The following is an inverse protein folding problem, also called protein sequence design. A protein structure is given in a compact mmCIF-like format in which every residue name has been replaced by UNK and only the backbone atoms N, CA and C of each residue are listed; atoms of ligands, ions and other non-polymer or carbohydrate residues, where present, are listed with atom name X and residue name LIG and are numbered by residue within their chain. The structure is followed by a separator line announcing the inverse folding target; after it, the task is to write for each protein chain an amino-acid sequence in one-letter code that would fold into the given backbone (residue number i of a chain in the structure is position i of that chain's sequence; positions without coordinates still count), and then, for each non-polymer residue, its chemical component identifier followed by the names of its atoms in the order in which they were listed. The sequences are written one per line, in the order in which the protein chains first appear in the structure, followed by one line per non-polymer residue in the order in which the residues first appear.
data_IF_857561378787
#
_entry.id   IF_857561378787
#
_cell.length_a   1.000
_cell.length_b   1.000
_cell.length_c   1.000
_cell.angle_alpha   90.00
_cell.angle_beta   90.00
_cell.angle_gamma   90.00
#
_symmetry.space_group_name_H-M   'P 1'
#
loop_
_entity.id
_entity.type
_entity.pdbx_description
1 polymer ?
#
# COMPACT_ATOMS: atom_id res chain seq x y z
N UNK A 1 -6.77 -51.46 45.88
CA UNK A 1 -5.81 -51.14 45.38
C UNK A 1 -6.54 -50.93 43.83
N UNK A 2 -6.62 -49.53 43.77
CA UNK A 2 -7.26 -49.17 41.94
C UNK A 2 -6.61 -47.64 41.63
N UNK A 3 -5.40 -48.05 41.00
CA UNK A 3 -4.82 -46.81 40.44
C UNK A 3 -5.51 -46.82 39.01
N UNK A 4 -5.93 -45.23 38.42
CA UNK A 4 -6.69 -44.47 37.55
C UNK A 4 -5.21 -43.85 36.76
N UNK A 5 -4.73 -44.62 35.95
CA UNK A 5 -3.67 -43.82 35.24
C UNK A 5 -4.29 -42.61 34.65
N UNK A 6 -3.82 -41.38 34.40
CA UNK A 6 -4.56 -39.85 34.10
C UNK A 6 -3.22 -40.02 32.67
N UNK A 7 -3.67 -40.09 31.09
CA UNK A 7 -3.29 -39.83 30.40
C UNK A 7 -3.47 -38.28 29.77
N UNK A 8 -2.24 -37.75 29.82
CA UNK A 8 -2.53 -36.63 29.78
C UNK A 8 -1.91 -36.15 28.16
N UNK A 9 -2.62 -35.60 27.34
CA UNK A 9 -2.21 -35.27 25.64
C UNK A 9 -1.76 -33.69 25.65
N UNK A 10 -0.72 -34.21 25.07
CA UNK A 10 0.30 -32.66 24.61
C UNK A 10 -0.22 -32.31 23.19
N UNK A 11 -0.83 -31.53 23.14
CA UNK A 11 -1.03 -30.86 21.59
C UNK A 11 0.63 -30.11 21.43
N UNK A 12 1.26 -30.88 20.52
CA UNK A 12 2.65 -29.86 19.29
C UNK A 12 1.74 -29.13 18.89
N UNK A 13 2.39 -27.58 19.48
CA UNK A 13 1.98 -26.64 18.41
C UNK A 13 2.60 -26.65 17.07
N UNK A 14 2.23 -26.85 16.05
CA UNK A 14 3.32 -26.19 14.50
C UNK A 14 4.02 -25.31 14.85
N UNK A 15 4.99 -24.83 14.95
CA UNK A 15 6.18 -23.58 14.97
C UNK A 15 6.24 -23.88 13.40
N UNK A 16 6.16 -22.85 12.71
CA UNK A 16 6.09 -22.63 11.61
C UNK A 16 7.35 -21.58 11.30
N UNK A 17 8.84 -22.84 11.28
CA UNK A 17 9.78 -22.03 10.99
C UNK A 17 10.06 -21.23 10.01
N UNK A 18 10.82 -20.25 10.14
CA UNK A 18 10.94 -19.08 9.08
C UNK A 18 11.42 -19.83 8.06
N UNK A 19 10.91 -18.97 6.47
CA UNK A 19 11.42 -19.55 5.13
C UNK A 19 12.94 -19.26 5.32
N UNK A 20 13.53 -20.44 4.73
CA UNK A 20 14.95 -20.13 4.58
C UNK A 20 15.37 -19.16 3.05
N UNK A 21 16.53 -19.20 3.15
CA UNK A 21 16.91 -18.19 1.62
C UNK A 21 16.31 -18.60 0.57
N UNK A 22 15.98 -17.86 -0.37
CA UNK A 22 15.16 -17.59 -1.48
C UNK A 22 13.83 -19.11 -1.75
N UNK A 23 13.42 -19.56 -0.48
CA UNK A 23 12.52 -19.74 -0.04
C UNK A 23 11.12 -19.10 -0.68
N UNK A 24 9.99 -19.86 -0.84
CA UNK A 24 8.65 -19.21 -0.70
C UNK A 24 8.39 -19.27 0.34
N UNK A 25 7.39 -17.46 0.28
CA UNK A 25 7.07 -17.27 2.02
C UNK A 25 5.68 -16.76 1.38
N UNK A 26 5.13 -16.63 0.46
CA UNK A 26 3.84 -16.55 0.40
C UNK A 26 3.30 -17.14 -1.38
N UNK A 27 1.71 -16.74 -1.52
CA UNK A 27 0.88 -17.33 -2.48
C UNK A 27 -0.40 -17.75 -2.23
N UNK A 28 -1.26 -18.04 -3.21
CA UNK A 28 -2.66 -18.30 -3.39
C UNK A 28 -2.16 -19.61 -3.03
N UNK A 29 -2.79 -20.85 -1.49
CA UNK A 29 -2.66 -22.16 -1.39
C UNK A 29 -1.52 -22.62 -0.86
N UNK A 30 -0.36 -21.38 -0.63
CA UNK A 30 0.80 -21.66 -0.43
C UNK A 30 0.33 -21.89 1.71
N UNK A 31 0.55 -22.90 2.33
CA UNK A 31 0.78 -23.46 3.43
C UNK A 31 1.90 -23.31 4.67
N UNK A 32 2.82 -23.01 3.69
CA UNK A 32 4.11 -22.64 4.33
C UNK A 32 4.47 -21.53 4.98
N UNK A 33 5.96 -21.44 5.90
CA UNK A 33 6.08 -20.00 6.37
C UNK A 33 6.14 -19.20 5.75
N UNK A 34 5.36 -17.63 6.23
CA UNK A 34 4.99 -16.34 5.10
C UNK A 34 5.88 -15.17 5.73
N UNK A 35 7.20 -15.72 7.05
CA UNK A 35 8.11 -14.94 7.30
C UNK A 35 9.68 -15.29 6.68
N UNK A 36 10.60 -14.39 6.50
CA UNK A 36 11.44 -15.19 5.91
C UNK A 36 12.93 -14.98 7.29
N UNK A 37 13.65 -15.99 6.85
CA UNK A 37 15.49 -15.62 8.10
C UNK A 37 15.56 -14.29 8.12
N UNK A 38 16.30 -13.61 9.31
CA UNK A 38 16.90 -12.72 9.48
C UNK A 38 17.64 -12.09 9.02
N UNK A 39 17.47 -10.93 7.93
CA UNK A 39 18.12 -10.33 7.31
C UNK A 39 17.66 -10.07 5.90
N UNK A 40 16.36 -11.31 5.54
CA UNK A 40 15.67 -11.62 4.32
C UNK A 40 14.43 -10.93 4.26
N UNK A 41 13.63 -10.67 3.53
CA UNK A 41 12.27 -9.77 3.05
C UNK A 41 11.35 -10.93 2.28
N UNK A 42 10.45 -11.14 2.32
CA UNK A 42 9.22 -12.02 1.66
C UNK A 42 8.96 -10.88 0.49
N UNK A 43 9.19 -11.18 -0.62
CA UNK A 43 9.08 -10.94 -1.78
C UNK A 43 8.01 -11.26 -3.09
N UNK A 44 6.88 -10.59 -3.00
CA UNK A 44 5.71 -10.89 -3.92
C UNK A 44 6.25 -11.06 -5.37
N UNK A 45 6.04 -12.46 -6.08
CA UNK A 45 6.89 -12.29 -7.40
C UNK A 45 5.26 -12.42 -7.87
N UNK A 46 4.60 -13.38 -7.90
CA UNK A 46 2.97 -13.14 -8.30
C UNK A 46 1.82 -14.37 -7.50
N UNK A 47 1.02 -14.09 -7.60
CA UNK A 47 -0.66 -14.20 -7.21
C UNK A 47 -0.30 -15.65 -6.52
N UNK A 48 0.69 -16.94 -7.07
CA UNK A 48 0.46 -17.99 -6.32
C UNK A 48 1.69 -18.30 -5.41
N UNK A 49 2.82 -17.40 -5.82
CA UNK A 49 4.21 -17.33 -5.00
C UNK A 49 4.98 -15.86 -4.84
N UNK A 50 5.86 -16.06 -3.78
CA UNK A 50 6.70 -15.09 -2.93
C UNK A 50 7.87 -15.21 -2.62
N UNK A 51 9.14 -15.46 -2.53
CA UNK A 51 9.80 -15.79 -2.15
C UNK A 51 11.17 -14.73 -1.61
N UNK A 52 11.26 -15.60 -0.30
CA UNK A 52 12.73 -14.58 0.19
C UNK A 52 13.88 -14.42 -0.20
N UNK A 53 14.10 -13.27 -0.71
CA UNK A 53 15.16 -12.00 -1.07
C UNK A 53 15.64 -11.74 0.03
N UNK A 54 17.30 -11.63 -0.03
CA UNK A 54 18.23 -10.53 1.14
C UNK A 54 17.75 -9.24 0.32
N UNK A 55 17.40 -8.90 2.24
CA UNK A 55 17.51 -7.07 2.51
C UNK A 55 18.98 -5.92 2.34
N UNK A 56 18.78 -5.39 1.85
CA UNK A 56 19.67 -4.35 1.61
C UNK A 56 20.05 -3.58 3.49
N UNK A 57 20.42 -4.57 4.08
CA UNK A 57 20.40 -4.31 5.29
C UNK A 57 21.78 -5.01 5.94
N UNK A 58 23.01 -4.76 5.19
CA UNK A 58 24.13 -5.35 6.22
C UNK A 58 25.27 -3.98 6.12
N UNK A 59 25.35 -3.72 7.59
CA UNK A 59 26.47 -2.77 7.54
C UNK A 59 26.78 -1.70 8.76
N UNK A 60 27.38 -1.97 9.89
CA UNK A 60 27.52 -1.94 10.98
C UNK A 60 28.94 -0.63 10.62
N UNK A 61 28.88 0.34 10.77
CA UNK A 61 29.78 1.85 11.40
C UNK A 61 30.52 2.18 10.26
N UNK A 62 30.71 3.39 10.02
CA UNK A 62 31.52 4.06 9.40
C UNK A 62 31.68 5.97 8.87
N UNK A 63 31.39 6.57 9.36
CA UNK A 63 31.70 7.88 9.40
C UNK A 63 32.68 8.48 8.56
N UNK A 64 32.15 9.16 7.05
CA UNK A 64 32.15 10.63 7.22
C UNK A 64 32.07 10.94 5.75
N UNK A 65 31.70 12.34 6.06
CA UNK A 65 31.70 13.35 5.23
C UNK A 65 32.25 13.39 3.98
N UNK A 66 31.47 14.11 2.62
CA UNK A 66 32.02 15.03 1.44
C UNK A 66 30.73 15.97 0.88
N UNK A 67 31.01 16.98 0.33
CA UNK A 67 29.93 18.11 -0.22
C UNK A 67 30.04 18.07 -1.57
N UNK A 68 29.11 18.22 -2.18
CA UNK A 68 28.94 19.16 -3.36
C UNK A 68 28.48 18.93 -4.68
N UNK A 69 27.79 18.74 -5.23
CA UNK A 69 27.24 19.58 -5.80
C UNK A 69 27.38 19.14 -7.75
N UNK A 70 26.52 18.82 -8.22
CA UNK A 70 26.57 19.60 -10.00
C UNK A 70 25.01 18.55 -10.63
N UNK A 71 24.34 19.66 -11.24
CA UNK A 71 23.13 19.48 -11.61
C UNK A 71 23.19 19.20 -13.15
N UNK A 72 22.07 18.33 -13.75
CA UNK A 72 21.97 18.54 -15.20
C UNK A 72 20.66 17.11 -15.88
N UNK A 73 19.52 17.30 -16.08
CA UNK A 73 18.80 16.86 -16.73
C UNK A 73 18.62 15.06 -17.26
N UNK A 74 17.61 14.46 -16.99
CA UNK A 74 16.77 13.20 -17.20
C UNK A 74 16.96 12.53 -18.44
N UNK A 75 16.88 11.35 -18.93
CA UNK A 75 15.60 10.79 -18.84
C UNK A 75 15.79 9.52 -18.37
N UNK A 76 14.56 8.89 -18.34
CA UNK A 76 13.34 7.61 -17.50
C UNK A 76 14.46 5.95 -18.09
N UNK A 77 14.92 5.36 -17.22
CA UNK A 77 14.66 3.64 -16.75
C UNK A 77 14.90 3.15 -15.58
N UNK A 78 13.90 2.80 -15.25
CA UNK A 78 13.75 1.21 -14.45
C UNK A 78 15.08 0.87 -13.81
N UNK A 79 15.15 0.74 -11.95
CA UNK A 79 14.33 -0.33 -11.01
C UNK A 79 14.84 -0.50 -9.29
N UNK A 80 13.95 -0.28 -8.79
CA UNK A 80 14.52 -1.40 -7.76
C UNK A 80 14.64 -0.68 -6.08
N UNK A 81 13.95 -0.16 -5.53
CA UNK A 81 13.94 -0.27 -3.93
C UNK A 81 13.69 1.06 -3.44
N UNK A 82 12.70 1.59 -2.95
CA UNK A 82 11.92 3.18 -2.93
C UNK A 82 11.58 3.92 -3.71
N UNK A 83 11.55 3.39 -4.87
CA UNK A 83 10.90 4.15 -5.99
C UNK A 83 9.64 4.39 -6.30
N UNK A 84 9.02 5.93 -6.55
CA UNK A 84 7.69 6.51 -6.29
C UNK A 84 6.89 5.21 -7.29
N UNK A 85 5.97 5.10 -7.04
CA UNK A 85 5.02 4.54 -7.74
C UNK A 85 4.21 5.66 -8.99
N UNK A 86 4.07 5.70 -9.98
CA UNK A 86 2.95 6.07 -10.84
C UNK A 86 1.48 6.09 -10.27
N UNK A 87 0.97 7.15 -9.79
CA UNK A 87 -0.58 6.78 -9.28
C UNK A 87 -1.38 7.52 -10.04
N UNK A 88 -2.95 7.35 -10.04
CA UNK A 88 -3.88 7.61 -10.13
C UNK A 88 -4.99 8.22 -8.99
N UNK A 89 -5.19 9.29 -9.03
CA UNK A 89 -6.36 9.53 -8.05
C UNK A 89 -7.68 10.17 -8.00
N UNK A 90 -8.21 9.34 -7.38
CA UNK A 90 -9.85 9.73 -7.46
C UNK A 90 -10.23 10.40 -6.22
N UNK A 91 -11.80 10.08 -6.16
CA UNK A 91 -12.18 10.81 -4.35
C UNK A 91 -13.70 10.09 -4.11
N UNK A 92 -14.09 9.61 -2.82
CA UNK A 92 -15.16 9.21 -2.86
C UNK A 92 -15.52 9.64 -1.14
N UNK A 93 -16.46 9.25 -0.98
CA UNK A 93 -17.30 9.47 0.23
C UNK A 93 -18.66 10.64 -0.28
N UNK A 94 -18.66 11.18 0.89
CA UNK A 94 -19.86 12.37 0.57
C UNK A 94 -19.76 13.17 -0.26
N UNK A 95 -20.87 13.14 -0.93
CA UNK A 95 -20.63 13.88 -2.49
C UNK A 95 -19.90 12.98 -3.61
N UNK A 96 -19.78 11.98 -3.46
CA UNK A 96 -19.46 11.50 -4.90
C UNK A 96 -20.83 10.64 -5.37
N UNK A 97 -20.83 10.63 -6.53
CA UNK A 97 -22.36 10.14 -7.31
C UNK A 97 -22.12 8.42 -7.92
N UNK A 98 -20.32 8.13 -7.88
CA UNK A 98 -19.97 6.91 -8.55
C UNK A 98 -19.41 6.03 -7.56
N UNK A 99 -18.84 5.99 -6.27
CA UNK A 99 -18.10 5.44 -5.35
C UNK A 99 -19.18 5.34 -4.10
N UNK A 100 -19.00 4.98 -2.91
CA UNK A 100 -19.31 4.93 -1.76
C UNK A 100 -19.78 6.51 -1.26
N UNK A 101 -21.03 6.53 -0.41
CA UNK A 101 -21.63 7.80 0.11
C UNK A 101 -20.60 8.19 1.10
N UNK A 102 -19.58 7.02 1.67
CA UNK A 102 -19.39 7.37 3.03
C UNK A 102 -17.82 6.22 2.62
N UNK A 103 -17.04 7.37 3.60
CA UNK A 103 -15.41 6.89 3.28
C UNK A 103 -15.32 6.49 4.87
N UNK A 104 -15.27 6.91 5.58
CA UNK A 104 -15.18 6.94 7.06
C UNK A 104 -16.19 5.53 8.18
N UNK A 105 -15.82 4.59 7.95
CA UNK A 105 -16.55 3.90 8.36
C UNK A 105 -15.66 2.46 8.90
N UNK A 106 -16.38 1.69 10.37
CA UNK A 106 -15.78 0.82 10.54
C UNK A 106 -15.94 -0.67 9.81
N UNK A 107 -16.71 -0.16 9.20
CA UNK A 107 -17.16 -1.59 7.38
C UNK A 107 -15.69 -1.59 6.63
N UNK A 108 -14.88 -0.53 6.49
CA UNK A 108 -13.77 -0.06 5.28
C UNK A 108 -13.30 -1.41 5.65
N UNK A 109 -12.20 -2.28 4.20
CA UNK A 109 -11.74 -3.37 4.45
C UNK A 109 -10.67 -3.76 5.35
N UNK A 110 -10.06 -2.33 5.73
CA UNK A 110 -8.92 -2.51 6.86
C UNK A 110 -9.46 -2.67 8.40
N UNK A 111 -10.69 -2.49 8.75
CA UNK A 111 -11.72 -2.52 9.60
C UNK A 111 -11.40 -1.28 10.49
N UNK A 112 -10.63 -0.54 10.40
CA UNK A 112 -10.96 1.25 10.33
C UNK A 112 -11.23 2.31 9.82
N UNK A 113 -11.32 3.32 10.09
CA UNK A 113 -11.49 4.99 10.00
C UNK A 113 -10.46 5.83 10.24
N UNK A 114 -10.41 7.13 9.99
CA UNK A 114 -9.57 7.97 10.49
C UNK A 114 -10.04 8.71 10.89
N UNK A 115 -9.72 9.82 11.82
CA UNK A 115 -10.95 10.83 12.84
C UNK A 115 -10.04 12.17 13.53
N UNK A 116 -9.40 12.81 13.78
CA UNK A 116 -9.08 13.07 12.07
C UNK A 116 -7.55 12.45 11.20
N UNK A 117 -7.54 13.07 9.92
CA UNK A 117 -6.63 12.26 9.81
C UNK A 117 -6.65 11.80 8.26
N UNK A 118 -6.09 11.97 6.85
CA UNK A 118 -6.45 11.45 5.75
C UNK A 118 -6.29 10.11 5.38
N UNK A 119 -6.66 9.57 4.88
CA UNK A 119 -7.59 8.07 4.62
C UNK A 119 -7.50 7.84 2.58
N UNK A 120 -7.23 6.68 2.83
CA UNK A 120 -7.49 6.41 0.81
C UNK A 120 -7.37 5.30 1.13
N UNK A 121 -8.53 4.79 -0.03
CA UNK A 121 -8.60 3.26 -0.61
C UNK A 121 -7.90 3.38 -1.72
N UNK A 122 -6.97 1.99 -2.05
CA UNK A 122 -5.98 1.64 -2.79
C UNK A 122 -6.19 0.58 -3.66
N UNK A 123 -5.75 0.79 -4.89
CA UNK A 123 -6.61 -0.69 -5.51
C UNK A 123 -5.94 -1.76 -4.94
N UNK A 124 -6.72 -2.52 -5.93
CA UNK A 124 -6.28 -4.34 -5.17
C UNK A 124 -4.88 -4.78 -5.26
N UNK A 125 -4.11 -4.27 -6.73
CA UNK A 125 -2.77 -4.97 -6.60
C UNK A 125 -1.92 -4.09 -5.60
N UNK A 126 -2.41 -3.28 -5.11
CA UNK A 126 -1.57 -2.78 -4.39
C UNK A 126 -2.08 -3.17 -2.94
N UNK A 127 -2.98 -2.99 -2.40
CA UNK A 127 -4.10 -3.42 -1.77
C UNK A 127 -3.98 -5.03 -0.86
N UNK A 128 -3.34 -5.78 -1.59
CA UNK A 128 -2.59 -7.22 -1.66
C UNK A 128 -3.91 -8.46 -1.05
N UNK A 129 -5.57 -7.74 -1.32
CA UNK A 129 -6.52 -8.78 -0.92
C UNK A 129 -7.19 -8.64 -1.93
N UNK A 130 -8.81 -9.18 -2.01
CA UNK A 130 -9.69 -9.20 -2.87
C UNK A 130 -11.14 -8.97 -1.79
N UNK A 131 -12.38 -8.57 -2.10
CA UNK A 131 -13.14 -8.44 -1.60
C UNK A 131 -13.60 -9.69 -0.69
N UNK A 132 -14.01 -9.26 0.86
CA UNK A 132 -14.11 -10.61 1.78
C UNK A 132 -12.89 -11.35 2.12
N UNK A 133 -11.98 -10.79 1.99
CA UNK A 133 -10.70 -11.46 2.41
C UNK A 133 -10.01 -11.15 3.60
N UNK A 134 -10.27 -10.18 3.55
CA UNK A 134 -10.50 -9.11 5.11
C UNK A 134 -9.43 -8.11 4.74
N UNK A 135 -8.45 -7.59 6.12
CA UNK A 135 -7.17 -6.22 6.05
C UNK A 135 -6.33 -7.49 5.01
N UNK A 136 -5.79 -6.52 4.10
CA UNK A 136 -4.73 -6.37 2.91
C UNK A 136 -3.10 -6.37 3.55
N UNK A 137 -1.92 -6.58 3.12
CA UNK A 137 -1.04 -5.53 3.75
C UNK A 137 -0.69 -4.60 3.66
N UNK A 138 -1.53 -3.85 2.82
CA UNK A 138 -1.09 -2.43 2.73
C UNK A 138 -2.42 -1.36 4.01
N UNK A 139 -2.83 -2.67 4.84
CA UNK A 139 -3.52 -1.65 5.50
C UNK A 139 -2.45 -1.28 6.66
N UNK A 140 -3.42 -0.44 7.27
CA UNK A 140 -2.55 0.93 8.07
C UNK A 140 -0.77 1.37 7.43
N UNK A 141 -0.67 1.38 6.20
CA UNK A 141 0.74 1.71 5.92
C UNK A 141 0.49 3.22 5.27
N UNK A 142 1.28 4.15 5.54
CA UNK A 142 1.16 5.30 4.63
C UNK A 142 2.06 5.66 3.18
N UNK A 143 1.27 6.88 3.05
CA UNK A 143 1.80 7.21 1.33
C UNK A 143 1.78 8.46 1.28
N UNK A 144 3.18 9.13 1.16
CA UNK A 144 3.24 10.50 0.16
C UNK A 144 2.79 10.32 -1.16
N UNK A 145 1.27 11.39 -1.63
CA UNK A 145 1.18 11.41 -2.65
C UNK A 145 1.57 12.65 -3.07
N UNK A 146 1.22 12.69 -4.72
CA UNK A 146 2.09 14.31 -5.58
C UNK A 146 0.96 14.11 -6.54
N UNK A 147 0.47 15.15 -6.97
CA UNK A 147 -0.72 15.79 -8.19
C UNK A 147 0.56 16.41 -8.48
N UNK A 148 0.73 15.77 -10.33
CA UNK A 148 0.78 16.34 -11.18
C UNK A 148 -0.33 16.54 -12.38
N UNK A 149 -0.49 15.87 -12.79
CA UNK A 149 -1.50 16.66 -13.90
C UNK A 149 -3.12 15.93 -13.28
N UNK A 150 -4.10 16.35 -14.48
CA UNK A 150 -4.86 15.88 -15.17
C UNK A 150 -4.92 14.41 -15.87
N UNK A 151 -6.23 13.97 -15.86
CA UNK A 151 -6.06 12.58 -16.99
C UNK A 151 -5.89 12.71 -18.40
N UNK A 152 -5.44 13.54 -18.68
CA UNK A 152 -4.76 13.93 -20.44
C UNK A 152 -3.44 14.13 -20.27
N UNK A 153 -2.97 14.09 -19.23
CA UNK A 153 -1.71 14.30 -18.96
C UNK A 153 -1.16 15.99 -18.88
N UNK A 154 -2.07 17.27 -18.66
CA UNK A 154 -1.80 18.35 -18.62
C UNK A 154 -1.57 18.96 -17.85
N UNK A 155 -0.42 19.89 -16.79
CA UNK A 155 -0.36 20.17 -15.36
C UNK A 155 -1.87 20.51 -15.31
N UNK A 156 -1.92 20.68 -13.85
CA UNK A 156 -2.70 20.76 -12.94
C UNK A 156 -2.36 22.12 -12.45
N UNK A 157 -3.26 23.23 -12.07
CA UNK A 157 -2.89 24.40 -10.98
C UNK A 157 -2.19 24.42 -10.23
N UNK A 158 -2.36 23.14 -9.22
CA UNK A 158 -1.92 23.02 -7.80
C UNK A 158 -0.78 21.88 -7.76
N UNK A 159 -0.14 21.27 -8.96
CA UNK A 159 0.71 20.66 -9.56
C UNK A 159 2.29 20.37 -8.61
N UNK A 160 2.39 19.72 -8.00
CA UNK A 160 3.49 19.07 -6.66
C UNK A 160 2.62 19.53 -5.36
N UNK A 161 1.32 19.68 -4.96
CA UNK A 161 0.60 19.52 -3.64
C UNK A 161 0.91 18.26 -3.70
N UNK A 162 1.13 17.69 -2.03
CA UNK A 162 1.58 16.76 -1.57
C UNK A 162 0.72 16.46 0.01
N UNK A 163 0.00 15.47 0.06
CA UNK A 163 -0.05 14.97 1.44
C UNK A 163 -0.01 13.48 1.98
N UNK A 164 0.16 13.18 3.38
CA UNK A 164 0.53 11.80 3.48
C UNK A 164 -0.98 11.27 4.18
N UNK A 165 -1.39 10.33 3.28
CA UNK A 165 -2.75 9.14 3.43
C UNK A 165 -2.34 8.40 4.16
N UNK A 166 -2.95 7.59 5.00
CA UNK A 166 -3.48 6.18 5.37
C UNK A 166 -4.19 5.30 4.75
N UNK A 167 -3.39 4.06 4.27
CA UNK A 167 -4.58 2.91 3.51
C UNK A 167 -5.69 2.70 4.56
N UNK A 168 -6.13 2.82 4.57
CA UNK A 168 -8.03 2.14 5.44
C UNK A 168 -8.75 1.30 4.24
N UNK A 169 -8.73 1.46 3.59
CA UNK A 169 -9.98 0.33 2.41
C UNK A 169 -9.28 -0.26 1.32
N UNK A 170 -9.90 -0.82 0.40
CA UNK A 170 -10.03 -0.92 -0.39
C UNK A 170 -10.75 -0.64 -1.90
N UNK A 171 -9.97 -0.52 -2.87
CA UNK A 171 -10.21 0.16 -3.93
C UNK A 171 -10.25 -1.36 -5.35
N UNK A 172 -11.59 -2.23 -5.41
CA UNK A 172 -11.73 -3.53 -5.69
C UNK A 172 -11.49 -3.58 -7.22
N UNK A 173 -10.94 -4.50 -7.71
CA UNK A 173 -10.47 -4.30 -9.49
C UNK A 173 -12.36 -4.67 -9.90
N UNK A 174 -12.61 -5.67 -9.31
CA UNK A 174 -13.77 -6.15 -10.30
C UNK A 174 -14.60 -5.11 -10.59
N UNK A 175 -14.60 -4.88 -12.12
CA UNK A 175 -15.83 -3.42 -12.33
C UNK A 175 -15.53 -2.19 -12.13
N UNK A 176 -13.97 -2.22 -11.96
CA UNK A 176 -12.88 -0.83 -11.20
C UNK A 176 -12.11 -0.94 -12.66
N UNK A 177 -12.00 -0.29 -13.43
CA UNK A 177 -11.02 -0.51 -14.43
C UNK A 177 -9.13 0.23 -13.71
N UNK A 178 -9.88 1.50 -13.06
CA UNK A 178 -8.92 2.46 -12.50
C UNK A 178 -7.71 1.30 -11.52
N UNK A 179 -8.73 0.40 -10.94
CA UNK A 179 -7.89 -0.71 -9.77
C UNK A 179 -8.02 -1.32 -10.19
N UNK A 180 -7.26 -1.96 -11.26
CA UNK A 180 -7.48 -3.63 -11.90
C UNK A 180 -6.35 -3.73 -12.52
N UNK A 181 -4.92 -2.53 -11.76
CA UNK A 181 -3.43 -3.43 -12.32
C UNK A 181 -3.32 -4.15 -12.42
N UNK A 182 -2.21 -5.21 -13.30
CA UNK A 182 -1.84 -6.17 -12.97
C UNK A 182 -0.39 -6.08 -12.57
N UNK A 183 -0.78 -6.40 -11.16
CA UNK A 183 0.31 -6.48 -10.17
C UNK A 183 1.25 -4.48 -10.47
N UNK A 184 2.44 -4.27 -9.43
CA UNK A 184 2.85 -3.29 -9.16
C UNK A 184 3.55 -2.50 -10.50
N UNK A 185 3.61 -3.43 -11.78
CA UNK A 185 4.22 -2.91 -12.60
C UNK A 185 3.33 -3.10 -13.92
N UNK A 186 2.17 -3.76 -13.97
CA UNK A 186 1.39 -2.79 -14.74
C UNK A 186 0.37 -1.40 -14.48
N UNK A 187 -0.27 -1.55 -15.32
CA UNK A 187 -0.74 0.25 -15.03
C UNK A 187 -2.27 0.08 -15.45
N UNK A 188 -2.96 1.03 -15.24
CA UNK A 188 -4.31 1.19 -15.46
C UNK A 188 -4.82 1.87 -17.12
N UNK A 189 -6.05 2.64 -17.49
CA UNK A 189 -5.84 3.07 -18.66
C UNK A 189 -5.41 4.64 -18.95
N UNK A 190 -4.69 4.97 -17.70
CA UNK A 190 -4.16 6.46 -17.60
C UNK A 190 -2.52 6.44 -17.04
N UNK A 191 -2.24 5.05 -17.49
CA UNK A 191 -0.47 4.83 -16.91
C UNK A 191 0.02 4.77 -15.67
N UNK A 192 -1.07 4.83 -14.65
CA UNK A 192 -1.17 5.01 -13.33
C UNK A 192 -0.53 3.18 -13.11
N UNK A 193 0.20 2.82 -12.16
CA UNK A 193 0.38 1.28 -11.31
C UNK A 193 -0.33 1.40 -10.54
N UNK A 194 -1.10 2.00 -9.60
CA UNK A 194 -1.71 2.29 -8.53
C UNK A 194 -2.81 3.20 -8.49
N UNK A 195 -4.12 3.04 -8.00
CA UNK A 195 -4.76 3.93 -7.74
C UNK A 195 -5.18 4.54 -6.82
N UNK A 196 -5.70 5.49 -5.52
CA UNK A 196 -5.80 5.70 -4.32
C UNK A 196 -7.03 6.43 -4.50
N UNK A 197 -8.06 6.26 -4.10
CA UNK A 197 -9.34 6.74 -3.93
C UNK A 197 -8.85 7.56 -2.52
N UNK A 198 -9.47 9.02 -2.84
CA UNK A 198 -9.20 9.65 -1.52
C UNK A 198 -10.38 9.79 -0.88
N UNK A 199 -10.70 9.56 0.31
CA UNK A 199 -11.82 10.09 1.35
C UNK A 199 -12.00 11.41 1.84
N UNK A 200 -13.12 11.64 1.25
CA UNK A 200 -13.42 12.82 1.17
C UNK A 200 -14.29 13.18 2.89
N UNK A 201 -14.78 12.60 3.26
CA UNK A 201 -15.16 12.39 4.92
C UNK A 201 -13.77 12.82 5.34
N UNK A 202 -13.03 12.24 5.19
CA UNK A 202 -11.31 12.47 5.81
C UNK A 202 -10.70 14.08 5.71
N UNK A 203 -11.27 14.76 4.58
CA UNK A 203 -10.50 16.05 4.11
C UNK A 203 -9.54 15.69 2.83
N UNK A 204 -9.03 13.83 2.80
CA UNK A 204 -8.11 13.86 1.94
C UNK A 204 -8.28 13.95 0.65
N UNK A 205 -9.56 14.04 -0.56
CA UNK A 205 -9.92 14.87 -1.47
C UNK A 205 -9.92 16.22 -1.77
N UNK A 206 -9.86 16.96 -1.06
CA UNK A 206 -10.63 18.62 -0.44
C UNK A 206 -8.93 19.17 -0.54
N UNK A 207 -7.77 18.50 0.42
CA UNK A 207 -6.57 18.62 0.95
C UNK A 207 -5.86 18.74 -0.80
N UNK A 208 -5.93 17.60 -1.17
CA UNK A 208 -5.34 16.98 -2.16
C UNK A 208 -5.64 17.67 -3.66
N UNK A 209 -6.91 17.82 -4.06
CA UNK A 209 -7.20 18.39 -5.07
C UNK A 209 -7.21 19.80 -5.37
N UNK A 210 -7.69 20.14 -3.83
CA UNK A 210 -7.83 22.00 -3.62
C UNK A 210 -8.79 22.34 -4.85
N UNK A 211 -8.44 24.03 -5.46
CA UNK A 211 -8.41 23.84 -6.49
C UNK A 211 -8.59 23.80 -7.66
N UNK A 212 -8.07 22.45 -8.14
CA UNK A 212 -7.52 22.32 -9.23
C UNK A 212 -8.41 21.78 -10.40
N UNK A 213 -9.64 21.68 -9.81
CA UNK A 213 -11.06 21.54 -10.41
C UNK A 213 -11.06 19.96 -11.25
N UNK A 214 -10.00 19.00 -11.04
CA UNK A 214 -10.01 17.47 -11.70
C UNK A 214 -10.42 17.02 -10.41
N UNK A 215 -11.78 15.74 -11.17
CA UNK A 215 -12.26 15.04 -10.28
C UNK A 215 -11.06 13.55 -10.26
N UNK A 216 -10.40 13.55 -11.45
CA UNK A 216 -9.01 12.79 -11.56
C UNK A 216 -7.74 12.83 -11.44
N UNK A 217 -6.82 12.62 -11.28
CA UNK A 217 -5.71 12.85 -11.82
C UNK A 217 -4.45 12.13 -11.46
N UNK A 218 -2.90 12.27 -12.00
CA UNK A 218 -2.25 11.33 -12.48
C UNK A 218 -0.96 12.06 -11.31
N UNK A 219 0.21 11.49 -10.95
CA UNK A 219 1.10 11.95 -10.04
C UNK A 219 2.18 10.68 -9.59
N UNK A 220 2.22 10.72 -8.24
CA UNK A 220 3.57 10.03 -7.87
C UNK A 220 3.05 9.35 -6.07
N UNK A 221 3.43 8.10 -6.12
CA UNK A 221 2.49 7.74 -4.89
C UNK A 221 4.00 6.99 -3.85
N UNK A 222 4.80 7.46 -2.90
CA UNK A 222 5.56 6.94 -2.25
C UNK A 222 5.63 6.36 -0.88
N UNK A 223 5.36 5.29 -0.63
CA UNK A 223 5.48 4.66 1.03
C UNK A 223 6.35 5.64 1.70
N UNK A 224 6.06 6.10 2.81
CA UNK A 224 6.56 6.76 3.80
C UNK A 224 6.31 5.72 5.06
N UNK A 225 6.90 6.28 6.29
CA UNK A 225 7.06 6.16 7.61
C UNK A 225 5.58 6.53 7.89
N UNK A 226 4.92 5.81 8.77
CA UNK A 226 3.60 6.60 9.74
C UNK A 226 3.68 7.90 10.48
N UNK A 227 4.70 8.17 10.68
CA UNK A 227 5.07 8.98 11.62
C UNK A 227 5.07 10.51 11.00
N UNK A 228 5.40 10.65 9.65
CA UNK A 228 4.67 11.61 9.11
C UNK A 228 3.36 11.99 8.44
N UNK A 229 2.16 11.19 8.99
CA UNK A 229 1.25 10.97 8.59
C UNK A 229 0.26 11.41 9.91
N UNK A 230 -0.53 12.67 10.28
CA UNK A 230 -1.31 13.13 11.63
C UNK A 230 -2.61 12.88 11.28
N UNK A 231 -3.20 12.17 12.50
CA UNK A 231 -4.73 11.47 13.17
C UNK A 231 -4.71 10.64 14.21
N UNK A 232 -5.72 10.10 13.84
CA UNK A 232 -6.08 9.04 14.93
C UNK A 232 -6.92 8.06 14.47
N UNK A 233 -6.94 6.72 14.57
CA UNK A 233 -7.35 5.98 14.37
C UNK A 233 -8.37 5.11 15.21
N UNK A 234 -9.80 5.14 14.29
CA UNK A 234 -11.00 4.80 15.12
C UNK A 234 -11.11 2.88 14.51
N UNK A 235 -11.51 2.41 15.65
CA UNK A 235 -11.89 0.95 15.59
C UNK A 235 -13.22 0.86 15.97
#
# INVERSE_FOLDING_TARGET
MKAYLLASLSLAGAVYAQAGNYQQCGGIGFTGPTSCSGGWTCTYSNAYYSQCLPGSGGGNGGTKTTTSAARTTTPAGNNGGGGGLKASFTHYGAGDSFGSPNCQTKTSACGFYTSPGYAAAVSQNLYGAGPGQGAGPACNTCYKITIQTDQNGRAVSNAGNSIVVMVNNLCPAQGNPLCSQNGLSGTNQYGANVNFDLCSDSGASSAFFGNSGVGLALGTAQQVSCSQWSGTIIR
#
